data_IF_635026506895
#
_entry.id   IF_635026506895
#
_cell.length_a   1.000
_cell.length_b   1.000
_cell.length_c   1.000
_cell.angle_alpha   90.00
_cell.angle_beta   90.00
_cell.angle_gamma   90.00
#
_symmetry.space_group_name_H-M   'P 1'
#
loop_
_entity.id
_entity.type
_entity.pdbx_description
1 polymer ?
#
# COMPACT_ATOMS: atom_id res chain seq x y z
N UNK A 1 -14.25 -4.19 -24.33
CA UNK A 1 -14.03 -3.23 -23.33
C UNK A 1 -13.30 -3.42 -22.09
N UNK A 2 -12.02 -2.62 -22.63
CA UNK A 2 -10.76 -3.35 -21.50
C UNK A 2 -11.80 -2.78 -20.27
N UNK A 3 -11.43 -3.91 -18.88
CA UNK A 3 -11.94 -3.83 -17.50
C UNK A 3 -10.80 -2.96 -16.98
N UNK A 4 -11.34 -1.47 -16.71
CA UNK A 4 -10.24 -1.16 -16.07
C UNK A 4 -10.02 -1.77 -14.60
N UNK A 5 -8.87 -1.75 -14.34
CA UNK A 5 -8.32 -2.39 -12.92
C UNK A 5 -8.33 -1.00 -11.71
N UNK A 6 -9.87 -1.56 -10.93
CA UNK A 6 -10.07 -0.40 -10.21
C UNK A 6 -8.94 0.36 -8.98
N UNK A 7 -7.89 -0.29 -9.11
CA UNK A 7 -7.08 0.39 -8.16
C UNK A 7 -6.09 0.76 -8.87
N UNK A 8 -5.63 0.54 -9.87
CA UNK A 8 -5.11 1.50 -11.43
C UNK A 8 -5.71 2.76 -11.28
N UNK A 9 -7.00 2.63 -11.53
CA UNK A 9 -7.88 4.07 -11.68
C UNK A 9 -7.38 4.64 -10.29
N UNK A 10 -7.57 4.39 -9.23
CA UNK A 10 -7.72 5.04 -7.82
C UNK A 10 -6.18 5.65 -7.94
N UNK A 11 -5.50 4.81 -7.70
CA UNK A 11 -3.69 5.17 -8.01
C UNK A 11 -3.62 6.51 -8.72
N UNK A 12 -4.28 6.22 -10.06
CA UNK A 12 -3.77 7.75 -11.13
C UNK A 12 -4.35 8.49 -10.67
N UNK A 13 -5.90 8.62 -10.15
CA UNK A 13 -6.28 9.84 -9.90
C UNK A 13 -5.88 10.76 -8.66
N UNK A 14 -5.02 9.75 -7.62
CA UNK A 14 -4.52 10.13 -6.21
C UNK A 14 -3.57 10.37 -6.73
N UNK A 15 -2.81 9.97 -7.60
CA UNK A 15 -1.30 10.79 -8.06
C UNK A 15 -1.74 12.37 -8.68
N UNK A 16 -3.02 12.31 -9.41
CA UNK A 16 -3.28 13.44 -10.28
C UNK A 16 -3.87 14.81 -8.98
N UNK A 17 -4.26 14.35 -7.74
CA UNK A 17 -4.65 14.96 -6.75
C UNK A 17 -3.13 15.43 -6.17
N UNK A 18 -2.78 14.40 -5.75
CA UNK A 18 -1.28 14.90 -5.03
C UNK A 18 0.09 15.66 -6.03
N UNK A 19 -0.31 15.67 -7.27
CA UNK A 19 0.79 16.39 -8.40
C UNK A 19 0.39 18.20 -8.74
N UNK A 20 -1.68 18.18 -8.28
CA UNK A 20 -2.07 19.51 -8.15
C UNK A 20 -2.17 20.30 -6.62
N UNK A 21 -1.75 19.45 -5.95
CA UNK A 21 -2.28 19.60 -4.27
C UNK A 21 -1.76 18.97 -3.47
N UNK A 22 -0.13 19.13 -3.13
CA UNK A 22 0.54 18.35 -2.90
C UNK A 22 0.87 18.28 -1.42
N UNK A 23 0.47 19.38 -0.48
CA UNK A 23 0.25 20.14 0.47
C UNK A 23 -0.58 18.81 1.60
N UNK A 24 -1.64 18.65 1.46
CA UNK A 24 -2.29 17.72 2.08
C UNK A 24 -1.94 16.32 2.40
N UNK A 25 -1.49 15.50 1.32
CA UNK A 25 -1.07 14.60 1.33
C UNK A 25 0.60 14.80 2.36
N UNK A 26 0.94 15.57 2.03
CA UNK A 26 2.50 16.05 2.82
C UNK A 26 2.20 16.04 4.54
N UNK A 27 1.05 17.02 4.71
CA UNK A 27 0.81 17.00 6.11
C UNK A 27 0.56 15.74 6.63
N UNK A 28 -0.10 15.05 5.82
CA UNK A 28 -0.71 13.46 6.29
C UNK A 28 0.63 12.91 6.79
N UNK A 29 1.02 12.67 5.99
CA UNK A 29 2.26 11.44 6.03
C UNK A 29 3.01 12.15 6.99
N UNK A 30 3.35 13.12 6.96
CA UNK A 30 3.98 14.07 8.57
C UNK A 30 3.86 13.54 9.32
N UNK A 31 2.62 14.15 9.63
CA UNK A 31 1.89 13.42 11.15
C UNK A 31 1.84 12.05 11.42
N UNK A 32 1.38 11.23 10.38
CA UNK A 32 1.54 10.35 10.68
C UNK A 32 3.32 9.28 11.18
N UNK A 33 4.36 10.20 10.08
CA UNK A 33 5.92 9.62 10.17
C UNK A 33 6.24 10.66 11.77
N UNK A 34 5.98 11.26 12.31
CA UNK A 34 6.52 12.19 13.36
C UNK A 34 5.51 11.20 14.52
N UNK A 35 4.81 10.06 14.92
CA UNK A 35 4.50 9.56 15.59
C UNK A 35 5.35 8.36 15.48
N UNK A 36 5.90 7.68 14.59
CA UNK A 36 7.18 6.99 14.76
C UNK A 36 8.47 7.19 15.14
N UNK A 37 8.84 8.52 14.85
CA UNK A 37 9.95 9.41 15.35
C UNK A 37 10.01 9.49 16.68
N UNK A 38 8.85 9.30 17.36
CA UNK A 38 8.65 10.02 19.17
C UNK A 38 8.19 7.90 19.59
N UNK A 39 8.48 7.15 18.88
CA UNK A 39 8.91 5.89 19.08
C UNK A 39 7.69 5.38 19.86
N UNK A 40 6.21 5.63 18.51
CA UNK A 40 4.53 5.27 18.89
C UNK A 40 4.62 3.57 17.93
N UNK A 41 4.63 2.66 18.51
CA UNK A 41 4.13 1.85 18.07
C UNK A 41 3.24 1.36 17.34
N UNK A 42 2.01 2.62 17.73
CA UNK A 42 0.84 2.73 16.82
C UNK A 42 0.50 3.96 15.06
N UNK A 43 1.81 4.01 14.88
CA UNK A 43 1.96 4.68 13.88
C UNK A 43 1.28 3.88 12.62
N UNK A 44 1.48 2.48 12.33
CA UNK A 44 0.63 1.56 11.48
C UNK A 44 -0.63 1.82 11.65
N UNK A 45 -1.51 1.99 12.89
CA UNK A 45 -2.86 2.09 12.99
C UNK A 45 -3.37 3.58 12.73
N UNK A 46 -2.76 4.37 12.91
CA UNK A 46 -2.40 5.78 12.69
C UNK A 46 -2.47 6.05 10.96
N UNK A 47 -1.69 5.19 10.55
CA UNK A 47 -1.58 5.54 9.22
C UNK A 47 -2.80 5.07 8.76
N UNK A 48 -3.65 3.32 8.31
CA UNK A 48 -4.53 3.34 8.27
C UNK A 48 -6.23 3.81 8.31
N UNK A 49 -6.20 5.17 9.56
CA UNK A 49 -7.05 6.14 10.32
C UNK A 49 -6.83 6.91 8.68
N UNK A 50 -5.67 7.60 9.03
CA UNK A 50 -5.26 8.94 8.45
C UNK A 50 -5.22 9.16 6.92
N UNK A 51 -5.16 8.19 6.26
CA UNK A 51 -4.75 7.63 5.09
C UNK A 51 -6.87 7.31 4.31
N UNK A 52 -7.27 6.55 5.23
CA UNK A 52 -8.76 6.40 4.90
C UNK A 52 -9.60 8.42 5.11
N UNK A 53 -9.30 8.57 6.24
CA UNK A 53 -9.58 10.19 6.07
C UNK A 53 -9.16 10.65 4.76
N UNK A 54 -8.28 10.92 4.57
CA UNK A 54 -7.69 11.70 3.69
C UNK A 54 -8.47 11.29 2.25
N UNK A 55 -8.40 9.73 2.31
CA UNK A 55 -9.31 9.74 0.69
C UNK A 55 -10.86 10.11 0.96
N UNK A 56 -11.49 10.39 1.91
CA UNK A 56 -12.96 10.59 2.50
C UNK A 56 -12.79 12.01 2.25
N UNK A 57 -12.12 12.94 2.36
CA UNK A 57 -12.05 14.38 2.24
C UNK A 57 -11.56 14.93 1.45
N UNK A 58 -10.49 14.36 0.84
CA UNK A 58 -10.16 15.09 -0.82
C UNK A 58 -10.20 13.84 -2.30
N UNK A 59 -10.72 12.88 -1.88
CA UNK A 59 -11.13 12.34 -2.74
C UNK A 59 -12.39 11.91 -3.71
N UNK A 60 -13.52 13.12 -3.84
CA UNK A 60 -15.28 12.93 -4.07
C UNK A 60 -14.89 11.60 -4.62
N UNK A 61 -14.98 10.86 -5.69
CA UNK A 61 -15.29 9.68 -6.40
C UNK A 61 -15.17 8.52 -5.61
N UNK A 62 -14.41 8.76 -4.72
CA UNK A 62 -13.79 7.62 -3.54
C UNK A 62 -14.27 7.89 -2.28
N UNK A 63 -14.74 6.57 -1.50
CA UNK A 63 -14.83 6.57 -0.15
C UNK A 63 -13.90 5.36 0.24
N UNK A 64 -13.47 5.45 1.68
CA UNK A 64 -12.43 4.46 1.97
C UNK A 64 -12.84 4.16 3.97
N UNK A 65 -12.41 3.06 3.87
CA UNK A 65 -13.23 2.38 5.61
C UNK A 65 -11.78 1.54 6.30
N UNK A 66 -11.97 2.15 7.00
CA UNK A 66 -10.66 1.14 7.61
C UNK A 66 -11.08 0.15 8.17
N UNK A 67 -10.54 -1.36 7.78
CA UNK A 67 -11.46 -2.61 8.43
C UNK A 67 -11.12 -2.95 9.20
N UNK A 68 -10.06 -2.80 10.17
CA UNK A 68 -9.50 -2.77 11.18
C UNK A 68 -9.13 -4.37 11.78
N UNK A 69 -8.52 -4.70 13.23
CA UNK A 69 -8.15 -5.83 13.80
C UNK A 69 -9.29 -7.44 13.93
N UNK A 70 -10.60 -6.77 14.18
CA UNK A 70 -11.48 -7.27 14.56
C UNK A 70 -11.83 -8.36 13.44
N UNK A 71 -12.24 -8.02 12.17
CA UNK A 71 -12.18 -8.69 11.00
C UNK A 71 -11.53 -10.13 10.65
N UNK A 72 -9.69 -9.84 11.01
CA UNK A 72 -8.78 -10.33 10.88
C UNK A 72 -8.85 -12.30 11.17
N UNK A 73 -9.65 -12.62 12.14
CA UNK A 73 -10.35 -13.97 12.57
C UNK A 73 -10.89 -14.56 11.27
N UNK A 74 -11.43 -14.13 10.07
CA UNK A 74 -12.15 -14.61 9.52
C UNK A 74 -11.84 -14.24 8.36
N UNK A 75 -10.61 -13.51 7.43
CA UNK A 75 -10.64 -13.40 6.34
C UNK A 75 -9.18 -13.70 5.54
N UNK A 76 -9.28 -14.29 4.09
CA UNK A 76 -7.85 -14.94 3.62
C UNK A 76 -6.91 -14.21 3.21
N UNK A 77 -7.06 -12.93 3.37
CA UNK A 77 -6.11 -11.81 3.29
C UNK A 77 -5.93 -10.83 3.81
N UNK A 78 -4.62 -10.36 3.69
CA UNK A 78 -4.21 -8.99 4.36
C UNK A 78 -4.86 -7.74 3.82
N UNK A 79 -5.84 -7.17 4.76
CA UNK A 79 -6.64 -5.64 4.35
C UNK A 79 -6.46 -4.72 5.49
N UNK A 80 -5.78 -3.73 5.16
CA UNK A 80 -5.65 -2.38 6.55
C UNK A 80 -7.13 -1.55 5.93
N UNK A 81 -7.12 -0.94 4.91
CA UNK A 81 -8.64 -0.20 4.48
C UNK A 81 -9.17 -0.80 3.32
N UNK A 82 -10.70 -0.49 3.06
CA UNK A 82 -11.12 -1.17 1.74
C UNK A 82 -11.75 0.02 0.69
N UNK A 83 -11.32 0.49 0.04
CA UNK A 83 -11.73 1.50 -1.08
C UNK A 83 -12.88 1.21 -2.22
N UNK A 84 -13.78 2.25 -2.04
CA UNK A 84 -15.06 2.51 -2.68
C UNK A 84 -15.15 3.47 -3.90
N UNK A 85 -15.39 3.10 -4.79
CA UNK A 85 -15.50 4.00 -5.90
C UNK A 85 -17.20 4.18 -6.11
N UNK A 86 -17.41 5.45 -5.77
CA UNK A 86 -18.33 6.14 -5.69
C UNK A 86 -19.51 6.42 -6.72
N UNK A 87 -18.70 6.19 -8.34
CA UNK A 87 -19.39 6.46 -9.54
C UNK A 87 -19.69 4.47 -9.73
N UNK A 88 -18.24 3.58 -9.99
CA UNK A 88 -18.59 2.34 -10.21
C UNK A 88 -19.28 1.03 -9.25
N UNK A 89 -18.91 1.62 -8.27
CA UNK A 89 -19.61 0.95 -6.68
C UNK A 89 -18.39 -0.02 -6.80
N UNK A 90 -16.83 0.07 -7.34
CA UNK A 90 -16.38 -1.04 -7.16
C UNK A 90 -15.86 -1.04 -5.64
N UNK A 91 -15.74 -2.09 -5.49
CA UNK A 91 -14.62 -2.14 -3.80
C UNK A 91 -13.72 -3.01 -4.15
N UNK A 92 -12.54 -2.41 -3.18
CA UNK A 92 -11.06 -3.27 -3.60
C UNK A 92 -10.99 -3.05 -2.06
N UNK A 93 -9.96 -3.70 -1.56
CA UNK A 93 -8.96 -4.16 -0.67
C UNK A 93 -7.87 -3.29 -0.67
N UNK A 94 -6.98 -2.82 0.11
CA UNK A 94 -5.65 -1.89 0.27
C UNK A 94 -4.72 -2.43 1.10
N UNK A 95 -3.88 -3.17 0.73
CA UNK A 95 -2.63 -2.82 2.51
C UNK A 95 -2.23 -1.71 2.24
N UNK A 96 -2.08 -0.91 3.29
CA UNK A 96 -1.18 0.16 3.79
C UNK A 96 0.28 -0.50 4.40
N UNK A 97 1.27 -0.46 3.50
CA UNK A 97 2.69 -0.30 4.41
C UNK A 97 3.55 1.12 4.64
N UNK A 98 3.88 1.33 6.35
CA UNK A 98 4.19 2.52 6.33
C UNK A 98 5.59 2.16 7.04
N UNK A 99 6.27 2.36 5.87
CA UNK A 99 7.90 1.95 6.55
C UNK A 99 9.28 3.18 5.94
N UNK A 100 10.30 3.02 6.12
CA UNK A 100 11.65 3.69 6.25
C UNK A 100 12.12 3.72 4.83
N UNK A 101 12.58 4.26 4.13
CA UNK A 101 13.48 4.27 3.32
C UNK A 101 14.24 3.06 2.50
N UNK A 102 13.98 1.94 1.88
CA UNK A 102 14.73 0.89 2.61
C UNK A 102 13.27 -0.84 1.12
N UNK A 103 13.84 -1.95 1.52
CA UNK A 103 13.03 -2.90 0.90
C UNK A 103 11.50 -2.90 1.67
N UNK A 104 10.73 -3.01 1.03
CA UNK A 104 9.61 -3.23 1.27
C UNK A 104 9.25 -4.35 1.63
N UNK A 105 8.80 -4.81 3.28
CA UNK A 105 8.66 -5.98 3.97
C UNK A 105 7.20 -6.27 4.45
N UNK A 106 6.73 -7.55 3.88
CA UNK A 106 5.58 -7.71 3.60
C UNK A 106 5.40 -9.40 4.68
N UNK A 107 4.20 -9.46 5.24
CA UNK A 107 3.84 -10.34 6.04
C UNK A 107 2.92 -11.23 5.33
N UNK A 108 2.95 -11.47 4.19
CA UNK A 108 2.26 -12.22 3.14
C UNK A 108 2.32 -13.51 3.04
N UNK A 109 3.46 -13.91 3.21
CA UNK A 109 4.19 -15.46 2.74
C UNK A 109 3.48 -16.21 3.74
N UNK A 110 2.18 -16.58 3.81
CA UNK A 110 1.57 -17.49 4.99
C UNK A 110 2.42 -19.01 4.23
N UNK A 111 3.17 -19.61 3.43
CA UNK A 111 3.05 -20.81 3.36
C UNK A 111 4.52 -20.84 2.96
N UNK A 112 5.41 -19.62 3.37
CA UNK A 112 6.98 -19.86 3.73
C UNK A 112 7.85 -19.70 2.46
N UNK A 113 6.73 -19.44 1.17
CA UNK A 113 7.53 -20.12 -0.18
C UNK A 113 7.90 -19.01 -0.87
N UNK A 114 7.78 -17.69 -0.76
CA UNK A 114 8.46 -16.67 -1.29
C UNK A 114 10.21 -16.48 -0.78
N UNK A 115 10.16 -16.96 -0.13
CA UNK A 115 11.84 -16.55 0.61
C UNK A 115 12.42 -17.57 -0.47
N UNK A 116 11.92 -18.55 0.23
CA UNK A 116 13.03 -20.19 -0.35
C UNK A 116 13.26 -19.58 -2.36
N UNK A 117 11.74 -19.15 -2.47
CA UNK A 117 12.05 -18.89 -4.14
C UNK A 117 13.19 -17.97 -4.29
N UNK A 118 13.21 -16.48 -4.15
CA UNK A 118 14.17 -15.14 -3.99
C UNK A 118 15.39 -15.93 -3.60
N UNK A 119 15.55 -17.00 -2.65
CA UNK A 119 16.91 -17.05 -2.63
C UNK A 119 17.71 -17.68 -4.26
N UNK A 120 17.16 -18.50 -5.07
CA UNK A 120 17.59 -19.28 -5.72
C UNK A 120 17.94 -17.79 -6.87
N UNK A 121 18.05 -16.78 -6.67
CA UNK A 121 18.31 -15.40 -7.44
C UNK A 121 19.39 -14.89 -7.31
N UNK A 122 19.78 -14.89 -5.92
CA UNK A 122 21.14 -14.24 -5.61
C UNK A 122 21.15 -13.39 -5.04
N UNK A 123 21.85 -12.48 -4.93
CA UNK A 123 21.98 -10.80 -4.05
C UNK A 123 21.30 -9.85 -4.73
N UNK A 124 20.93 -9.86 -6.13
CA UNK A 124 20.58 -8.77 -6.67
C UNK A 124 19.91 -9.03 -7.83
N UNK A 125 19.09 -8.44 -8.31
CA UNK A 125 17.67 -9.43 -9.72
C UNK A 125 18.00 -7.63 -10.68
N UNK A 126 18.68 -7.46 -11.61
CA UNK A 126 18.78 -6.35 -12.62
C UNK A 126 17.99 -6.22 -13.84
N UNK A 127 17.33 -7.62 -13.85
CA UNK A 127 16.76 -7.99 -15.19
C UNK A 127 15.96 -8.21 -15.45
N UNK A 128 14.59 -7.19 -16.02
CA UNK A 128 13.51 -7.38 -16.10
C UNK A 128 12.84 -8.86 -16.47
N UNK A 129 13.50 -8.96 -17.12
CA UNK A 129 12.62 -10.55 -17.73
C UNK A 129 12.90 -11.55 -16.41
N UNK A 130 13.91 -11.03 -15.72
CA UNK A 130 13.78 -12.25 -14.57
C UNK A 130 12.73 -11.77 -13.37
N UNK A 131 12.62 -10.75 -13.15
CA UNK A 131 11.85 -10.52 -12.74
C UNK A 131 10.05 -10.69 -12.90
N UNK A 132 9.91 -10.55 -14.14
CA UNK A 132 8.63 -11.30 -14.77
C UNK A 132 8.38 -12.90 -14.22
N UNK A 133 9.87 -13.49 -14.18
CA UNK A 133 9.87 -14.70 -14.12
C UNK A 133 9.57 -15.54 -12.49
N UNK A 134 10.29 -14.40 -11.78
CA UNK A 134 9.50 -14.50 -10.95
C UNK A 134 8.83 -14.17 -10.16
N UNK A 135 7.95 -13.02 -10.54
CA UNK A 135 6.12 -12.68 -10.52
C UNK A 135 5.24 -13.42 -11.04
N UNK A 136 5.37 -14.48 -11.68
CA UNK A 136 4.64 -15.44 -12.65
C UNK A 136 5.17 -16.68 -11.33
N UNK A 137 6.10 -17.17 -10.72
CA UNK A 137 5.99 -18.24 -10.00
C UNK A 137 4.68 -18.29 -8.79
N UNK A 138 4.48 -19.70 -8.88
CA UNK A 138 3.28 -19.93 -7.94
C UNK A 138 3.24 -19.36 -6.60
N UNK A 139 5.01 -19.15 -6.12
CA UNK A 139 4.83 -18.84 -4.57
C UNK A 139 4.80 -17.19 -4.44
N UNK A 140 4.43 -16.81 -5.68
CA UNK A 140 3.90 -15.06 -5.88
C UNK A 140 2.02 -14.74 -6.54
N UNK A 141 1.92 -16.05 -6.08
CA UNK A 141 0.55 -15.94 -6.92
C UNK A 141 -0.59 -15.42 -5.91
N UNK A 142 -0.09 -15.39 -4.54
CA UNK A 142 -0.62 -14.48 -3.77
C UNK A 142 -0.71 -12.99 -3.78
N UNK A 143 0.60 -12.97 -3.69
CA UNK A 143 1.41 -11.28 -4.21
C UNK A 143 0.42 -10.28 -5.12
N UNK A 144 0.21 -11.17 -6.62
CA UNK A 144 -0.28 -10.43 -7.49
C UNK A 144 -2.00 -10.25 -7.52
N UNK A 145 -2.54 -10.49 -6.03
CA UNK A 145 -3.64 -10.05 -5.67
C UNK A 145 -3.97 -8.86 -5.28
N UNK A 146 -2.87 -8.86 -4.25
CA UNK A 146 -2.68 -7.69 -3.22
C UNK A 146 -2.73 -6.04 -3.50
N UNK A 147 -3.33 -5.31 -3.75
CA UNK A 147 -3.11 -4.07 -3.80
C UNK A 147 -2.32 -3.35 -2.62
N UNK A 148 -1.04 -3.15 -2.81
CA UNK A 148 -0.31 -2.74 -1.91
C UNK A 148 -0.26 -0.77 -2.03
N UNK A 149 -0.21 0.29 -1.26
CA UNK A 149 0.16 1.36 -0.72
C UNK A 149 0.93 1.73 -0.35
N UNK A 150 2.00 2.04 -0.56
CA UNK A 150 3.29 1.96 0.23
C UNK A 150 3.67 3.42 0.14
N UNK A 151 3.75 4.01 2.00
CA UNK A 151 3.80 4.77 2.53
C UNK A 151 5.58 4.85 3.29
N UNK A 152 6.31 5.60 2.50
CA UNK A 152 7.60 6.37 2.83
C UNK A 152 8.15 7.37 3.38
N UNK A 153 8.71 7.19 4.13
CA UNK A 153 9.81 8.37 5.03
C UNK A 153 11.61 8.36 4.95
N UNK A 154 11.90 9.05 4.37
CA UNK A 154 13.43 8.71 4.15
C UNK A 154 13.51 10.02 5.43
N UNK A 155 14.12 9.10 6.58
CA UNK A 155 14.61 9.96 8.09
C UNK A 155 15.53 10.83 8.00
N UNK A 156 16.39 10.47 7.09
CA UNK A 156 17.93 11.05 6.88
C UNK A 156 17.44 12.59 6.45
N UNK A 157 16.57 12.20 5.02
CA UNK A 157 16.41 13.44 4.58
C UNK A 157 14.91 14.22 4.69
N UNK A 158 14.50 13.78 6.21
CA UNK A 158 13.37 14.30 6.61
C UNK A 158 12.45 14.93 5.01
N UNK A 159 11.82 13.54 4.71
CA UNK A 159 11.19 13.44 3.42
C UNK A 159 9.76 12.58 3.51
N UNK A 160 9.35 12.56 2.96
CA UNK A 160 7.85 11.72 3.01
C UNK A 160 7.10 11.65 1.79
N UNK A 161 6.63 10.27 1.42
CA UNK A 161 6.29 10.08 0.21
C UNK A 161 4.84 8.94 0.12
N UNK A 162 4.32 9.07 -0.69
CA UNK A 162 2.99 7.99 -1.19
C UNK A 162 3.72 7.76 -2.54
N UNK A 163 3.96 5.88 -2.80
CA UNK A 163 3.91 5.58 -4.09
C UNK A 163 3.05 5.50 -4.78
N UNK A 164 2.57 6.10 -6.04
CA UNK A 164 1.66 5.84 -6.54
C UNK A 164 1.50 6.68 -8.11
#
# INVERSE_FOLDING_TARGET
MSTINPYKDFTGRLKLLISKHPMPITITLSNIFTMRLIGNKTHGDLAEIAIAEFINQYMYDFRSVHVGKDLYRAKSQEEDIKIINEITKAEFPVSLKAYEDGPLQLSTDKTGSMFPRLRQEGDEITNNNRLEAIFADPAFSAFATINVLPLIYNEQGQRCNICV
#
